data_IF_187272353264
#
_entry.id   IF_187272353264
#
_cell.length_a   1.000
_cell.length_b   1.000
_cell.length_c   1.000
_cell.angle_alpha   90.00
_cell.angle_beta   90.00
_cell.angle_gamma   90.00
#
_symmetry.space_group_name_H-M   'P 1'
#
loop_
_entity.id
_entity.type
_entity.pdbx_description
1 polymer ?
#
# COMPACT_ATOMS: atom_id res chain seq x y z
N UNK A 1 -2.64 15.25 -53.95
CA UNK A 1 -2.79 15.71 -52.66
C UNK A 1 -3.43 15.29 -51.23
N UNK A 2 -4.51 15.49 -51.83
CA UNK A 2 -5.68 15.11 -50.46
C UNK A 2 -5.68 13.70 -50.01
N UNK A 3 -5.08 13.10 -50.72
CA UNK A 3 -5.45 11.53 -50.51
C UNK A 3 -3.27 10.61 -49.56
N UNK A 4 -2.23 11.68 -50.04
CA UNK A 4 -1.41 11.15 -49.46
C UNK A 4 -1.75 11.88 -47.70
N UNK A 5 -2.28 12.59 -47.58
CA UNK A 5 -2.31 13.40 -46.16
C UNK A 5 -3.37 12.51 -45.24
N UNK A 6 -4.50 11.84 -45.91
CA UNK A 6 -5.04 11.30 -44.95
C UNK A 6 -4.35 9.85 -44.75
N UNK A 7 -4.13 9.38 -45.46
CA UNK A 7 -2.99 8.01 -45.71
C UNK A 7 -1.75 7.91 -44.22
N UNK A 8 -0.98 9.51 -44.19
CA UNK A 8 -0.12 9.65 -43.32
C UNK A 8 -0.86 9.98 -41.75
N UNK A 9 -2.20 10.25 -41.90
CA UNK A 9 -2.68 10.47 -40.17
C UNK A 9 -2.92 9.34 -39.96
N UNK A 10 -3.59 8.44 -40.59
CA UNK A 10 -3.99 6.52 -40.34
C UNK A 10 -2.65 6.10 -39.42
N UNK A 11 -1.56 6.01 -40.42
CA UNK A 11 -0.51 5.38 -39.75
C UNK A 11 -0.10 6.07 -38.39
N UNK A 12 0.31 7.26 -37.88
CA UNK A 12 0.60 7.78 -36.84
C UNK A 12 -0.45 7.15 -36.05
N UNK A 13 -2.04 7.68 -36.23
CA UNK A 13 -2.58 7.32 -35.14
C UNK A 13 -2.64 5.59 -35.04
N UNK A 14 -2.13 4.39 -36.08
CA UNK A 14 -1.84 3.21 -35.70
C UNK A 14 -1.04 3.00 -34.93
N UNK A 15 0.51 3.49 -34.87
CA UNK A 15 1.39 3.56 -34.32
C UNK A 15 1.74 4.27 -33.27
N UNK A 16 0.64 5.07 -32.64
CA UNK A 16 -0.10 5.79 -31.26
C UNK A 16 -1.01 4.62 -30.49
N UNK A 17 -1.37 4.05 -31.41
CA UNK A 17 -2.54 2.61 -30.87
C UNK A 17 -1.61 1.55 -30.50
N UNK A 18 -0.67 1.50 -31.11
CA UNK A 18 0.40 -0.11 -30.86
C UNK A 18 1.04 0.03 -30.07
N UNK A 19 1.71 1.34 -29.78
CA UNK A 19 2.66 1.71 -28.46
C UNK A 19 2.26 1.54 -27.66
N UNK A 20 0.91 2.45 -27.57
CA UNK A 20 0.05 2.28 -25.87
C UNK A 20 -0.67 0.61 -25.89
N UNK A 21 -1.10 0.01 -26.59
CA UNK A 21 -1.64 -1.48 -26.20
C UNK A 21 -0.37 -2.24 -26.05
N UNK A 22 0.41 -2.42 -26.40
CA UNK A 22 2.00 -3.02 -26.22
C UNK A 22 2.53 -3.06 -24.65
N UNK A 23 2.48 -1.86 -24.26
CA UNK A 23 2.54 -1.35 -23.14
C UNK A 23 1.26 -1.77 -21.95
N UNK A 24 0.35 -1.55 -22.06
CA UNK A 24 -0.83 -1.84 -20.89
C UNK A 24 -1.07 -3.45 -21.10
N UNK A 25 -0.83 -4.04 -22.55
CA UNK A 25 -0.85 -5.73 -22.91
C UNK A 25 -0.17 -6.36 -21.70
N UNK A 26 1.56 -6.01 -21.78
CA UNK A 26 2.27 -6.33 -20.93
C UNK A 26 1.99 -6.11 -19.05
N UNK A 27 1.36 -5.11 -19.08
CA UNK A 27 1.27 -5.08 -17.47
C UNK A 27 -0.50 -5.26 -16.89
N UNK A 28 -0.90 -5.96 -17.89
CA UNK A 28 -2.22 -5.53 -17.53
C UNK A 28 -3.47 -7.20 -18.22
N UNK A 29 -2.50 -7.72 -19.20
CA UNK A 29 -3.07 -9.09 -19.86
C UNK A 29 -2.69 -10.50 -18.34
N UNK A 30 -3.73 -10.66 -17.66
CA UNK A 30 -3.65 -11.63 -17.25
C UNK A 30 -3.10 -12.10 -15.65
N UNK A 31 -2.71 -11.12 -15.47
CA UNK A 31 -1.76 -11.09 -13.67
C UNK A 31 -2.80 -10.27 -13.13
N UNK A 32 -3.51 -9.49 -12.67
CA UNK A 32 -4.31 -8.24 -12.49
C UNK A 32 -5.22 -8.58 -10.76
N UNK A 33 -5.14 -9.66 -10.89
CA UNK A 33 -6.21 -10.46 -9.40
C UNK A 33 -5.69 -9.18 -8.48
N UNK A 34 -4.15 -9.19 -7.75
CA UNK A 34 -4.79 -8.21 -6.47
C UNK A 34 -4.47 -7.51 -6.46
N UNK A 35 -4.12 -6.61 -7.85
CA UNK A 35 -4.76 -5.03 -7.98
C UNK A 35 -6.37 -4.73 -8.11
N UNK A 36 -6.99 -5.76 -9.22
CA UNK A 36 -8.26 -5.58 -8.98
C UNK A 36 -9.19 -5.96 -7.76
N UNK A 37 -8.68 -6.96 -7.33
CA UNK A 37 -9.73 -7.12 -5.76
C UNK A 37 -9.19 -6.26 -4.91
N UNK A 38 -8.29 -5.64 -4.63
CA UNK A 38 -7.77 -4.11 -4.34
C UNK A 38 -8.52 -3.44 -4.10
N UNK A 39 -8.88 -2.95 -5.81
CA UNK A 39 -9.74 -1.50 -5.71
C UNK A 39 -10.97 -2.49 -5.37
N UNK A 40 -11.54 -3.13 -5.09
CA UNK A 40 -13.03 -3.68 -4.90
C UNK A 40 -13.25 -4.06 -3.08
N UNK A 41 -12.09 -4.23 -2.39
CA UNK A 41 -12.21 -4.14 -1.20
C UNK A 41 -11.84 -3.06 -0.54
N UNK A 42 -11.14 -1.64 -0.97
CA UNK A 42 -10.73 -0.58 -0.37
C UNK A 42 -11.40 0.12 -0.43
N UNK A 43 -11.53 1.65 0.61
CA UNK A 43 -12.06 2.58 -0.36
C UNK A 43 -11.20 3.28 -1.34
N UNK A 44 -11.84 4.01 -2.54
CA UNK A 44 -11.10 4.58 -3.42
C UNK A 44 -11.54 5.93 -3.32
N UNK A 45 -10.91 6.73 -3.42
CA UNK A 45 -11.35 8.37 -3.23
C UNK A 45 -10.05 8.97 -4.89
N UNK A 46 -10.98 9.18 -6.14
CA UNK A 46 -10.84 9.85 -7.16
C UNK A 46 -10.36 11.10 -6.66
N UNK A 47 -9.38 11.63 -7.22
CA UNK A 47 -8.88 13.21 -6.81
C UNK A 47 -9.84 13.83 -8.67
N UNK A 48 -10.57 15.20 -7.97
CA UNK A 48 -10.91 15.77 -8.63
C UNK A 48 -9.68 16.90 -9.36
N UNK A 49 -8.65 16.04 -10.54
CA UNK A 49 -7.54 16.54 -11.12
C UNK A 49 -6.66 17.83 -10.50
N UNK A 50 -5.68 17.07 -10.51
CA UNK A 50 -3.99 17.99 -10.21
C UNK A 50 -4.39 19.51 -9.85
N UNK A 51 -4.31 19.87 -8.58
CA UNK A 51 -3.88 21.14 -8.05
C UNK A 51 -2.50 20.94 -7.81
N UNK A 52 -1.61 21.37 -8.17
CA UNK A 52 -0.15 21.70 -8.10
C UNK A 52 -0.19 22.55 -6.75
N UNK A 53 0.28 22.43 -5.79
CA UNK A 53 -0.25 23.56 -5.27
C UNK A 53 0.50 24.59 -5.20
N UNK A 54 -0.38 25.56 -5.22
CA UNK A 54 0.00 27.11 -5.04
C UNK A 54 0.58 27.36 -3.46
N UNK A 55 1.36 28.14 -3.28
CA UNK A 55 1.84 28.12 -2.08
C UNK A 55 1.04 29.75 -2.07
N UNK A 56 0.08 30.07 -1.27
CA UNK A 56 -0.77 31.12 -0.81
C UNK A 56 -1.85 31.26 0.84
N UNK A 57 -1.28 31.75 1.80
CA UNK A 57 -1.61 31.62 2.82
C UNK A 57 -3.14 32.39 2.60
N UNK A 58 -4.42 32.41 2.55
CA UNK A 58 -5.52 32.04 3.16
C UNK A 58 -6.20 31.50 4.00
N UNK A 59 -7.02 32.50 4.93
CA UNK A 59 -7.88 31.65 6.18
C UNK A 59 -8.84 30.51 5.93
N UNK A 60 -8.10 29.08 6.19
CA UNK A 60 -9.21 28.84 5.73
C UNK A 60 -8.12 27.29 5.56
N UNK A 61 -7.53 27.04 6.87
CA UNK A 61 -6.23 25.72 6.61
C UNK A 61 -6.91 24.40 6.95
N UNK A 62 -7.63 23.75 6.96
CA UNK A 62 -8.43 22.46 7.39
C UNK A 62 -7.52 21.02 6.77
N UNK A 63 -7.17 21.26 5.09
CA UNK A 63 -7.18 20.43 4.31
C UNK A 63 -5.55 20.40 3.62
N UNK A 64 -4.44 20.28 4.10
CA UNK A 64 -3.44 20.91 3.40
C UNK A 64 -2.14 19.11 3.38
N UNK A 65 -1.37 19.54 2.91
CA UNK A 65 -0.07 18.29 3.43
C UNK A 65 0.85 18.35 4.58
N UNK A 66 0.92 16.96 5.28
CA UNK A 66 0.87 17.21 7.04
C UNK A 66 -0.38 17.56 7.72
N UNK A 67 -1.28 17.77 7.15
CA UNK A 67 -2.89 17.41 8.15
C UNK A 67 -3.13 16.12 8.41
N UNK A 68 -3.74 15.84 9.51
CA UNK A 68 -4.19 14.55 9.98
C UNK A 68 -5.10 14.38 9.20
N UNK A 69 -6.33 15.09 8.82
CA UNK A 69 -7.33 14.65 7.57
C UNK A 69 -6.24 14.58 6.24
N UNK A 70 -5.43 14.98 6.00
CA UNK A 70 -4.96 14.52 4.69
C UNK A 70 -3.97 13.32 4.62
N UNK A 71 -3.94 13.23 5.74
CA UNK A 71 -3.08 11.86 6.27
C UNK A 71 -4.15 10.59 5.82
N UNK A 72 -5.45 10.86 6.47
CA UNK A 72 -6.49 9.88 6.19
C UNK A 72 -6.58 9.75 4.66
N UNK A 73 -6.62 11.33 3.79
CA UNK A 73 -7.00 11.09 2.58
C UNK A 73 -6.23 10.36 1.41
N UNK A 74 -4.82 10.47 1.91
CA UNK A 74 -3.58 9.65 1.67
C UNK A 74 -3.66 8.24 1.72
N UNK A 75 -3.97 8.08 2.18
CA UNK A 75 -4.41 6.28 2.56
C UNK A 75 -5.11 5.79 1.49
N UNK A 76 -5.86 6.22 0.72
CA UNK A 76 -7.10 5.70 0.17
C UNK A 76 -7.34 6.53 -0.92
N UNK A 77 -6.21 7.82 -1.42
CA UNK A 77 -6.64 8.08 -2.19
C UNK A 77 -6.16 7.27 -3.81
N UNK A 78 -6.13 7.26 -4.57
CA UNK A 78 -6.58 7.27 -6.17
C UNK A 78 -4.91 7.01 -6.89
N UNK A 79 -4.08 6.18 -6.33
CA UNK A 79 -3.07 5.63 -7.44
C UNK A 79 -3.30 5.34 -8.78
N UNK A 80 -2.34 6.13 -9.47
CA UNK A 80 -2.26 6.33 -11.29
C UNK A 80 -0.89 5.94 -11.72
N UNK A 81 -0.45 4.57 -12.02
CA UNK A 81 0.27 4.58 -12.60
C UNK A 81 0.52 4.80 -13.91
N UNK A 82 1.71 5.16 -14.55
CA UNK A 82 3.01 5.88 -14.04
C UNK A 82 2.88 7.33 -13.52
N UNK A 83 1.80 8.19 -13.54
CA UNK A 83 1.32 9.54 -13.44
C UNK A 83 1.93 9.77 -11.85
N UNK A 84 1.88 8.98 -10.47
CA UNK A 84 1.57 9.22 -10.01
C UNK A 84 2.76 9.06 -9.25
N UNK A 85 3.52 8.51 -9.89
CA UNK A 85 5.13 7.85 -9.25
C UNK A 85 6.18 9.14 -8.81
N UNK A 86 6.73 8.43 -7.77
CA UNK A 86 7.30 9.78 -7.32
C UNK A 86 6.60 10.86 -6.39
N UNK A 87 5.15 11.40 -6.74
CA UNK A 87 4.61 12.03 -5.86
C UNK A 87 3.82 10.89 -5.24
N UNK A 88 3.10 10.32 -5.25
CA UNK A 88 2.76 9.27 -4.29
C UNK A 88 3.41 8.03 -3.12
N UNK A 89 3.83 8.44 -2.32
CA UNK A 89 4.57 7.60 -1.39
C UNK A 89 4.20 6.59 -0.64
N UNK A 90 4.62 5.49 0.00
CA UNK A 90 4.41 4.24 0.78
C UNK A 90 3.31 4.34 1.43
N UNK A 91 2.72 5.47 1.81
CA UNK A 91 1.46 5.53 3.07
C UNK A 91 0.36 5.37 2.27
N UNK A 92 0.58 5.39 0.63
CA UNK A 92 -0.66 5.30 0.30
C UNK A 92 -1.12 3.14 -0.13
N UNK A 93 -2.47 3.01 0.09
CA UNK A 93 -2.61 1.57 0.27
C UNK A 93 -2.50 1.04 -1.50
N UNK A 94 -2.81 1.93 -2.24
CA UNK A 94 -3.14 1.40 -3.41
C UNK A 94 -1.82 1.22 -4.04
N UNK A 95 -0.90 2.15 -3.72
CA UNK A 95 0.61 2.18 -4.00
C UNK A 95 1.14 0.77 -4.30
N UNK A 96 1.06 0.49 -2.59
CA UNK A 96 1.41 -1.32 -2.07
C UNK A 96 1.05 -2.07 -2.65
N UNK A 97 -0.52 -2.12 -2.47
CA UNK A 97 -0.81 -3.21 -3.60
C UNK A 97 -0.28 -2.81 -4.66
N UNK A 98 -0.66 -2.17 -5.82
CA UNK A 98 -0.16 -2.33 -7.21
C UNK A 98 1.72 -2.77 -7.29
N UNK A 99 2.60 -2.22 -6.30
CA UNK A 99 3.76 -2.87 -5.84
C UNK A 99 3.75 -4.27 -5.23
N UNK A 100 3.11 -4.84 -4.67
CA UNK A 100 3.16 -6.34 -4.60
C UNK A 100 2.72 -6.62 -5.50
N UNK A 101 1.75 -6.06 -6.45
CA UNK A 101 1.28 -7.09 -7.31
C UNK A 101 2.25 -7.07 -8.94
N UNK A 102 3.12 -5.69 -8.99
CA UNK A 102 3.79 -6.37 -10.26
C UNK A 102 5.27 -6.57 -9.91
N UNK A 103 5.31 -6.80 -8.19
CA UNK A 103 6.78 -8.24 -8.13
C UNK A 103 6.14 -9.40 -8.06
N UNK A 104 4.93 -9.80 -7.69
CA UNK A 104 4.14 -10.82 -7.84
C UNK A 104 4.19 -11.37 -9.54
N UNK A 105 3.43 -10.80 -10.63
CA UNK A 105 3.30 -11.17 -11.55
C UNK A 105 4.88 -11.19 -12.23
N UNK A 106 5.18 -9.83 -11.67
CA UNK A 106 6.94 -9.78 -12.55
C UNK A 106 8.34 -10.81 -12.13
N UNK A 107 7.86 -11.75 -11.14
CA UNK A 107 9.27 -12.45 -10.06
C UNK A 107 8.24 -13.36 -9.65
N UNK A 108 7.00 -14.02 -10.37
CA UNK A 108 6.85 -15.62 -10.31
C UNK A 108 7.23 -16.18 -11.00
N UNK A 109 7.38 -16.28 -12.25
CA UNK A 109 8.19 -17.37 -13.03
C UNK A 109 9.74 -17.15 -12.66
N UNK A 110 10.30 -16.26 -12.52
CA UNK A 110 12.02 -16.18 -11.64
C UNK A 110 11.72 -17.60 -10.59
N UNK A 111 11.10 -17.26 -9.48
CA UNK A 111 10.48 -18.30 -9.06
C UNK A 111 11.15 -20.05 -8.74
N UNK A 112 11.61 -20.53 -8.76
CA UNK A 112 12.04 -22.28 -8.60
C UNK A 112 11.36 -22.98 -7.46
N UNK A 113 10.96 -24.09 -7.69
CA UNK A 113 10.19 -25.14 -7.11
C UNK A 113 11.71 -25.39 -5.97
N UNK A 114 11.04 -25.61 -4.87
CA UNK A 114 11.66 -26.09 -4.00
C UNK A 114 10.85 -27.24 -2.76
N UNK A 115 11.68 -27.48 -2.06
CA UNK A 115 11.00 -28.70 -1.21
C UNK A 115 9.68 -28.14 -0.19
N UNK A 116 9.00 -27.93 -0.36
CA UNK A 116 7.95 -27.72 0.74
C UNK A 116 8.73 -27.17 2.13
N UNK A 117 8.32 -26.05 2.49
CA UNK A 117 9.26 -25.86 3.56
C UNK A 117 8.92 -24.82 4.46
N UNK A 118 9.19 -24.47 5.72
CA UNK A 118 8.53 -23.58 6.80
C UNK A 118 9.28 -21.94 6.09
N UNK A 119 8.92 -20.72 5.42
CA UNK A 119 9.75 -19.91 5.18
C UNK A 119 9.66 -18.54 6.14
N UNK A 120 10.41 -18.01 7.19
CA UNK A 120 10.16 -16.69 7.36
C UNK A 120 10.15 -15.81 6.65
N UNK A 121 9.14 -14.25 6.87
CA UNK A 121 9.42 -13.17 6.46
C UNK A 121 10.64 -12.97 6.76
N UNK A 122 11.28 -12.33 6.05
CA UNK A 122 12.60 -11.07 6.58
C UNK A 122 12.50 -10.00 7.50
N UNK A 123 11.24 -9.65 7.16
CA UNK A 123 10.51 -8.53 8.80
C UNK A 123 9.75 -9.70 9.76
N UNK A 124 9.91 -9.52 10.67
CA UNK A 124 9.42 -10.28 12.05
C UNK A 124 7.65 -9.60 12.21
N UNK A 125 6.37 -9.86 11.23
CA UNK A 125 5.23 -9.65 11.35
C UNK A 125 4.39 -10.11 12.96
N UNK A 126 5.25 -11.40 13.42
CA UNK A 126 4.94 -11.68 14.69
C UNK A 126 3.84 -12.59 14.33
N UNK A 127 4.14 -13.27 12.73
CA UNK A 127 3.27 -14.25 12.39
C UNK A 127 3.87 -15.13 12.15
N UNK A 128 3.69 -16.45 12.54
CA UNK A 128 4.53 -17.92 12.41
C UNK A 128 4.88 -18.33 10.64
N UNK A 129 5.99 -18.71 10.84
CA UNK A 129 6.10 -19.04 9.27
C UNK A 129 5.78 -20.02 8.51
N UNK A 130 4.91 -19.78 7.26
CA UNK A 130 4.04 -20.33 6.35
C UNK A 130 5.19 -21.46 5.45
N UNK A 131 4.18 -21.97 5.09
CA UNK A 131 4.61 -23.42 4.26
C UNK A 131 4.84 -22.41 2.66
N UNK A 132 5.96 -22.74 1.56
CA UNK A 132 6.42 -22.27 0.38
C UNK A 132 6.53 -23.38 -0.36
N UNK A 133 6.41 -23.53 -1.59
CA UNK A 133 7.03 -24.40 -2.57
C UNK A 133 7.67 -23.98 -3.48
N UNK A 134 7.90 -22.48 -3.58
CA UNK A 134 8.82 -21.91 -4.92
C UNK A 134 9.69 -20.60 -3.70
N UNK A 135 10.81 -20.34 -4.31
CA UNK A 135 11.36 -19.17 -3.79
C UNK A 135 12.23 -18.82 -5.22
N UNK A 136 12.48 -17.58 -5.18
CA UNK A 136 13.58 -16.80 -5.58
C UNK A 136 14.17 -15.56 -5.01
N UNK A 137 15.56 -15.11 -4.68
CA UNK A 137 16.50 -14.23 -4.56
C UNK A 137 17.23 -13.71 -5.66
N UNK A 138 17.02 -12.37 -5.64
CA UNK A 138 17.59 -11.49 -7.13
C UNK A 138 18.76 -10.95 -6.16
N UNK A 139 20.12 -11.31 -5.82
CA UNK A 139 20.80 -10.99 -5.16
C UNK A 139 22.07 -10.20 -5.96
N UNK A 140 21.96 -10.52 -7.31
CA UNK A 140 23.15 -9.60 -8.10
C UNK A 140 22.50 -8.57 -8.33
N UNK A 141 21.20 -8.46 -8.09
CA UNK A 141 20.41 -6.84 -8.48
C UNK A 141 20.37 -6.47 -9.78
N UNK A 142 19.11 -5.72 -9.97
CA UNK A 142 19.09 -5.24 -11.24
C UNK A 142 19.14 -3.84 -11.43
N UNK A 143 19.54 -3.14 -12.47
CA UNK A 143 19.38 -1.98 -12.53
C UNK A 143 18.66 -1.02 -13.50
N UNK A 144 17.40 -0.16 -12.84
CA UNK A 144 16.41 0.54 -13.56
C UNK A 144 16.82 1.96 -12.75
N UNK A 145 16.43 2.56 -14.32
CA UNK A 145 16.58 4.09 -14.15
C UNK A 145 17.40 4.25 -13.05
N UNK A 146 18.76 3.90 -12.60
CA UNK A 146 19.74 4.46 -11.97
C UNK A 146 19.80 4.14 -11.15
N UNK A 147 18.69 3.19 -10.40
CA UNK A 147 18.42 2.51 -9.17
C UNK A 147 18.89 0.77 -9.31
N UNK A 148 19.70 0.34 -8.36
CA UNK A 148 19.71 -0.91 -7.56
C UNK A 148 18.44 -1.87 -7.28
N UNK A 149 17.88 -2.60 -7.45
CA UNK A 149 16.94 -3.58 -7.39
C UNK A 149 17.25 -4.97 -6.86
N UNK A 150 17.33 -4.91 -5.69
CA UNK A 150 17.33 -7.01 -4.72
C UNK A 150 16.20 -6.94 -4.98
N UNK A 151 15.71 -8.19 -5.37
CA UNK A 151 14.20 -8.89 -4.70
C UNK A 151 13.77 -10.03 -4.29
N UNK A 152 12.94 -9.98 -3.62
CA UNK A 152 12.77 -11.78 -3.32
C UNK A 152 11.46 -11.78 -3.14
N UNK A 153 11.28 -13.23 -3.75
CA UNK A 153 10.16 -13.91 -3.54
C UNK A 153 10.02 -15.32 -3.17
N UNK A 154 8.66 -15.71 -1.98
CA UNK A 154 8.48 -16.95 -1.90
C UNK A 154 6.82 -17.28 -2.03
N UNK A 155 6.42 -18.19 -2.75
CA UNK A 155 5.15 -18.74 -2.76
C UNK A 155 4.50 -19.36 -2.66
N UNK A 156 3.45 -19.72 -2.50
CA UNK A 156 2.76 -21.26 -2.51
C UNK A 156 1.07 -21.11 -3.35
N UNK A 157 0.58 -21.84 -3.96
CA UNK A 157 -0.71 -21.91 -4.26
C UNK A 157 -1.70 -22.83 -4.05
N UNK A 158 -2.71 -22.98 -3.61
CA UNK A 158 -3.24 -24.31 -3.08
C UNK A 158 -4.79 -24.94 -3.71
N UNK A 159 -4.56 -23.37 -5.01
CA UNK A 159 -6.11 -23.79 -5.94
C UNK A 159 -7.43 -22.92 -5.44
N UNK A 160 -7.14 -22.30 -3.71
CA UNK A 160 -7.87 -21.01 -3.81
C UNK A 160 -7.48 -19.80 -3.48
N UNK A 161 -6.44 -20.01 -2.68
CA UNK A 161 -5.74 -18.96 -2.15
C UNK A 161 -3.78 -19.33 -2.87
N UNK A 162 -3.10 -17.80 -3.15
CA UNK A 162 -1.92 -17.84 -3.51
C UNK A 162 -1.53 -17.06 -2.27
N UNK A 163 -0.51 -17.10 -1.56
CA UNK A 163 0.69 -17.14 -0.25
C UNK A 163 1.62 -16.62 -0.87
N UNK A 164 1.90 -15.06 -0.29
CA UNK A 164 3.50 -15.07 -1.03
C UNK A 164 4.36 -13.93 0.29
N UNK A 165 5.09 -14.29 0.20
CA UNK A 165 6.66 -12.87 0.97
C UNK A 165 7.00 -13.09 -0.37
N UNK A 166 6.52 -11.48 -0.71
CA UNK A 166 7.25 -10.64 -1.53
C UNK A 166 8.36 -9.40 -0.98
N UNK A 167 9.41 -9.09 -1.56
CA UNK A 167 9.97 -7.83 -1.05
C UNK A 167 11.09 -7.43 -2.06
N UNK A 168 11.58 -6.10 -1.93
CA UNK A 168 12.94 -5.48 -2.46
C UNK A 168 13.58 -4.65 -1.72
N UNK A 169 14.57 -4.51 -2.16
CA UNK A 169 15.70 -3.96 -1.86
C UNK A 169 16.04 -2.49 -2.91
N UNK A 170 15.84 -1.77 -2.60
CA UNK A 170 16.27 -0.77 -3.80
C UNK A 170 17.18 0.85 -3.34
N UNK A 171 19.15 0.71 -4.20
CA UNK A 171 20.11 1.22 -3.30
C UNK A 171 19.90 2.72 -4.79
N UNK A 172 20.02 3.41 -4.31
CA UNK A 172 19.99 4.90 -5.01
C UNK A 172 21.09 5.78 -4.53
N UNK A 173 22.30 5.89 -5.51
CA UNK A 173 23.66 6.88 -5.23
C UNK A 173 22.88 8.52 -5.09
N UNK A 174 22.51 9.04 -4.32
CA UNK A 174 22.53 10.63 -3.96
C UNK A 174 23.92 11.37 -3.24
N UNK A 175 23.64 12.14 -3.44
CA UNK A 175 24.74 13.28 -3.15
C UNK A 175 25.59 13.07 -1.88
N UNK A 176 25.04 12.70 -1.01
CA UNK A 176 25.77 12.29 0.25
C UNK A 176 26.05 10.95 0.63
N UNK A 177 25.69 9.67 -0.44
CA UNK A 177 25.58 8.49 0.13
C UNK A 177 25.10 7.66 -0.90
N UNK A 178 24.75 6.28 -0.50
CA UNK A 178 23.86 5.58 -0.90
C UNK A 178 22.38 5.14 0.04
N UNK A 179 21.59 5.98 -0.38
CA UNK A 179 20.35 5.87 0.05
C UNK A 179 19.73 4.51 -0.03
N UNK A 180 19.07 3.65 0.72
CA UNK A 180 19.07 2.10 0.81
C UNK A 180 17.16 2.28 1.59
N UNK A 181 16.03 2.32 0.55
CA UNK A 181 14.94 1.40 0.88
C UNK A 181 14.64 -0.37 0.97
N UNK A 182 13.86 -0.57 2.00
CA UNK A 182 13.87 -2.26 1.54
C UNK A 182 12.35 -2.25 2.56
N UNK A 183 11.69 -3.31 1.66
CA UNK A 183 10.12 -3.38 1.49
C UNK A 183 10.20 -4.77 1.76
N UNK A 184 9.42 -5.04 2.84
CA UNK A 184 8.64 -6.70 2.57
C UNK A 184 6.98 -6.42 2.86
N UNK A 185 6.65 -7.94 1.74
CA UNK A 185 5.07 -7.60 1.86
C UNK A 185 4.98 -8.90 2.00
N UNK A 186 3.90 -9.12 3.04
CA UNK A 186 3.11 -10.65 3.37
C UNK A 186 1.73 -10.65 2.96
N UNK A 187 1.39 -11.22 1.61
CA UNK A 187 0.20 -11.09 1.33
C UNK A 187 -0.55 -12.84 0.97
N UNK A 188 -1.94 -12.47 1.58
CA UNK A 188 -2.28 -13.52 0.94
C UNK A 188 -3.98 -13.45 0.07
N UNK A 189 -4.14 -13.76 -1.27
CA UNK A 189 -5.69 -13.30 -2.51
C UNK A 189 -6.32 -14.75 -2.47
N UNK A 190 -7.63 -14.64 -2.78
CA UNK A 190 -8.18 -15.61 -3.33
C UNK A 190 -8.87 -14.95 -4.57
N UNK A 191 -8.32 -15.20 -5.65
CA UNK A 191 -9.25 -14.74 -6.85
C UNK A 191 -10.49 -15.17 -6.85
N UNK A 192 -10.96 -16.45 -6.36
CA UNK A 192 -12.39 -17.11 -6.55
C UNK A 192 -13.35 -16.71 -5.36
N UNK A 193 -12.31 -16.17 -4.07
CA UNK A 193 -13.06 -16.01 -2.69
C UNK A 193 -13.53 -14.65 -2.37
N UNK A 194 -12.51 -13.96 -3.79
CA UNK A 194 -12.29 -12.60 -3.29
C UNK A 194 -11.74 -11.71 -1.61
N UNK A 195 -11.12 -12.35 -1.22
CA UNK A 195 -10.22 -12.24 -0.36
C UNK A 195 -9.10 -11.81 -0.56
N UNK A 196 -8.40 -10.69 0.41
CA UNK A 196 -7.30 -10.56 0.40
C UNK A 196 -7.13 -10.14 1.91
N UNK A 197 -5.55 -10.02 1.94
CA UNK A 197 -4.92 -9.98 3.08
C UNK A 197 -3.63 -9.42 2.51
N UNK A 198 -3.01 -8.27 2.91
CA UNK A 198 -1.46 -7.66 3.18
C UNK A 198 -0.98 -7.20 4.04
N UNK A 199 -0.20 -7.22 4.68
CA UNK A 199 1.07 -7.11 5.77
C UNK A 199 2.10 -5.91 5.12
N UNK A 200 2.35 -5.17 5.08
CA UNK A 200 4.09 -4.53 4.61
C UNK A 200 4.71 -3.80 5.86
N UNK A 201 6.04 -3.92 5.51
CA UNK A 201 6.74 -3.07 6.44
C UNK A 201 7.52 -2.58 5.00
N UNK A 202 8.18 -1.10 5.83
CA UNK A 202 9.22 -0.33 4.84
C UNK A 202 10.33 0.16 5.74
N UNK A 203 11.58 0.38 5.60
CA UNK A 203 12.25 1.74 6.24
C UNK A 203 12.92 1.99 5.07
N UNK A 204 13.22 3.33 4.76
CA UNK A 204 14.18 4.10 4.10
C UNK A 204 15.31 4.77 5.09
N UNK A 205 16.53 4.46 4.95
CA UNK A 205 17.66 5.13 4.62
C UNK A 205 17.99 5.81 4.36
N UNK A 206 17.85 6.87 4.66
CA UNK A 206 18.52 8.44 3.86
C UNK A 206 19.66 8.51 4.79
N UNK A 207 21.37 8.53 4.09
CA UNK A 207 22.08 8.83 4.71
C UNK A 207 22.69 10.70 4.85
N UNK A 208 21.54 11.16 4.33
CA UNK A 208 21.69 12.78 4.56
C UNK A 208 21.17 13.53 5.85
N UNK A 209 20.78 12.56 7.01
CA UNK A 209 20.40 12.79 8.39
C UNK A 209 19.26 12.09 8.59
N UNK A 210 19.50 11.45 9.77
CA UNK A 210 18.49 10.37 10.61
C UNK A 210 17.04 10.55 10.70
N UNK A 211 17.03 12.33 10.99
CA UNK A 211 15.73 12.99 10.91
C UNK A 211 14.96 12.33 9.80
N UNK A 212 15.69 11.84 8.51
CA UNK A 212 14.48 11.91 7.27
C UNK A 212 14.95 10.34 6.90
N UNK A 213 14.96 9.44 7.66
CA UNK A 213 14.55 7.92 7.90
C UNK A 213 13.43 8.01 8.43
N UNK A 214 12.58 6.88 7.37
CA UNK A 214 11.25 6.73 8.46
C UNK A 214 10.93 4.92 7.93
N UNK A 215 10.31 4.28 9.48
CA UNK A 215 9.72 3.66 9.23
C UNK A 215 8.04 3.32 9.30
N UNK A 216 7.67 2.11 8.40
CA UNK A 216 6.57 2.03 8.25
C UNK A 216 5.49 1.28 8.03
N UNK A 217 4.89 0.94 8.64
CA UNK A 217 3.96 -0.33 8.56
C UNK A 217 2.13 -0.06 8.34
N UNK A 218 2.02 -1.51 7.37
CA UNK A 218 0.73 -1.42 6.86
C UNK A 218 -0.12 -2.68 7.14
N UNK A 219 -1.41 -2.79 7.44
CA UNK A 219 -2.42 -4.10 7.23
C UNK A 219 -3.51 -3.97 6.45
N UNK A 220 -3.98 -4.95 5.72
CA UNK A 220 -5.11 -4.94 5.45
C UNK A 220 -5.55 -6.13 5.17
N UNK A 221 -6.98 -5.85 5.58
CA UNK A 221 -7.73 -7.42 5.32
C UNK A 221 -9.31 -7.02 4.59
N UNK A 222 -9.39 -7.81 3.60
CA UNK A 222 -10.95 -7.84 3.37
C UNK A 222 -11.37 -8.68 1.85
N UNK A 223 -12.60 -8.29 1.82
CA UNK A 223 -13.25 -9.47 0.80
C UNK A 223 -13.62 -8.53 -0.58
N UNK A 224 -13.64 -8.77 -2.20
CA UNK A 224 -13.85 -7.77 -2.87
C UNK A 224 -15.48 -8.07 -3.66
N UNK A 225 -15.59 -9.21 -2.66
CA UNK A 225 -17.64 -9.45 -3.11
C UNK A 225 -18.45 -8.38 -2.46
N UNK A 226 -17.96 -8.52 -1.01
CA UNK A 226 -18.91 -7.68 -0.13
C UNK A 226 -18.42 -6.46 -0.03
N UNK A 227 -17.20 -5.73 -0.84
CA UNK A 227 -16.22 -4.80 -0.17
C UNK A 227 -15.84 -4.28 1.41
N UNK A 228 -16.20 -5.35 2.14
CA UNK A 228 -15.34 -5.20 3.67
C UNK A 228 -14.14 -4.78 3.33
N UNK A 229 -13.60 -4.07 4.42
CA UNK A 229 -12.04 -4.48 4.55
C UNK A 229 -12.08 -4.07 6.12
N UNK A 230 -10.81 -4.36 6.73
CA UNK A 230 -10.00 -3.43 8.15
C UNK A 230 -8.62 -3.44 7.61
N UNK A 231 -8.32 -1.94 7.76
CA UNK A 231 -7.14 -1.78 7.90
C UNK A 231 -6.08 -1.09 8.92
N UNK A 232 -5.12 -1.07 9.08
CA UNK A 232 -4.55 -0.39 9.95
C UNK A 232 -2.73 0.43 9.38
N UNK A 233 -2.62 1.45 9.47
CA UNK A 233 -1.39 2.10 9.57
C UNK A 233 -0.90 2.37 10.23
N UNK A 234 0.36 1.92 10.25
CA UNK A 234 1.88 2.90 11.64
C UNK A 234 2.63 3.43 10.98
N UNK A 235 2.75 4.62 10.90
CA UNK A 235 4.09 5.92 10.37
C UNK A 235 5.05 5.97 11.42
N UNK A 236 6.33 5.92 11.58
CA UNK A 236 7.15 6.71 12.35
C UNK A 236 6.85 8.26 12.28
N UNK A 237 6.98 8.60 13.73
CA UNK A 237 6.35 10.13 13.43
C UNK A 237 7.69 11.05 14.62
N UNK A 238 8.16 11.87 14.83
CA UNK A 238 8.66 13.13 15.35
C UNK A 238 8.34 13.05 17.01
N UNK A 239 7.24 12.57 16.80
CA UNK A 239 6.62 12.50 18.60
C UNK A 239 6.11 10.88 19.06
N UNK A 240 6.07 9.81 18.12
CA UNK A 240 6.12 8.61 18.14
C UNK A 240 5.48 7.87 16.83
N UNK A 241 5.01 6.83 16.64
CA UNK A 241 4.34 6.23 16.07
C UNK A 241 2.80 6.95 15.58
N UNK A 242 2.70 7.51 14.38
CA UNK A 242 1.44 7.60 14.32
C UNK A 242 1.01 6.40 13.77
N UNK A 243 -0.70 6.63 14.08
CA UNK A 243 -1.55 5.47 13.43
C UNK A 243 -2.73 5.95 13.31
N UNK A 244 -3.09 4.89 12.36
CA UNK A 244 -4.65 5.18 12.14
C UNK A 244 -4.88 3.55 11.32
N UNK A 245 -6.30 3.04 12.46
CA UNK A 245 -6.78 2.04 11.94
C UNK A 245 -8.44 2.26 11.38
N UNK A 246 -8.81 1.87 10.26
CA UNK A 246 -9.79 2.07 9.70
C UNK A 246 -11.28 0.58 9.22
N UNK A 247 -12.05 0.28 9.28
CA UNK A 247 -13.03 -0.63 9.12
C UNK A 247 -14.49 -0.30 8.56
N UNK A 248 -14.80 -0.93 7.60
CA UNK A 248 -16.41 -1.14 7.01
C UNK A 248 -16.51 -1.33 5.86
N UNK A 249 -17.26 -0.64 4.88
CA UNK A 249 -18.00 -1.05 3.48
C UNK A 249 -16.98 -0.25 2.59
N UNK A 250 -16.28 -0.40 1.92
CA UNK A 250 -15.34 0.46 0.83
C UNK A 250 -16.33 1.30 -0.35
N UNK A 251 -17.49 0.14 -0.86
CA UNK A 251 -17.97 0.98 -2.21
C UNK A 251 -19.53 -0.01 -1.79
N UNK A 252 -20.57 1.11 -2.38
CA UNK A 252 -21.83 0.80 -2.87
C UNK A 252 -22.43 1.51 -1.75
N UNK A 253 -23.41 0.64 -0.84
CA UNK A 253 -24.42 1.45 0.29
C UNK A 253 -23.70 1.01 1.50
N UNK A 254 -23.63 1.94 2.28
CA UNK A 254 -22.88 1.70 3.67
C UNK A 254 -21.91 2.85 3.72
N UNK A 255 -21.20 2.68 5.25
CA UNK A 255 -19.96 3.92 5.37
C UNK A 255 -18.70 2.58 6.29
N UNK A 256 -17.94 3.34 6.58
CA UNK A 256 -16.95 2.94 7.36
C UNK A 256 -16.62 3.72 7.98
N UNK A 257 -15.58 3.67 9.10
CA UNK A 257 -14.98 4.83 10.08
C UNK A 257 -13.30 3.82 10.07
N UNK A 258 -12.98 5.59 10.47
CA UNK A 258 -11.32 5.69 10.53
C UNK A 258 -11.26 6.33 11.71
N UNK A 259 -10.07 6.08 12.64
CA UNK A 259 -10.15 6.22 13.96
C UNK A 259 -8.41 6.19 14.13
N UNK A 260 -8.36 7.79 14.67
CA UNK A 260 -6.99 7.97 14.97
C UNK A 260 -6.60 7.96 16.54
N UNK A 261 -5.91 6.85 16.93
CA UNK A 261 -5.79 6.41 18.29
C UNK A 261 -5.20 7.46 18.80
N UNK A 262 -5.79 7.85 20.41
CA UNK A 262 -5.19 8.85 21.42
C UNK A 262 -4.05 8.29 21.69
N UNK A 263 -3.38 8.88 21.98
CA UNK A 263 -1.72 8.49 22.71
C UNK A 263 -1.65 9.12 24.16
N UNK A 264 -1.06 8.28 25.26
CA UNK A 264 -0.71 8.91 26.79
C UNK A 264 -2.16 9.64 27.22
N UNK A 265 -2.88 8.41 26.87
CA UNK A 265 -4.68 8.97 27.84
C UNK A 265 -5.53 9.60 27.08
N UNK A 266 -4.79 10.57 26.12
CA UNK A 266 -5.63 11.59 25.09
C UNK A 266 -6.89 10.42 24.29
N UNK A 267 -8.08 10.95 23.82
CA UNK A 267 -9.26 10.36 23.26
C UNK A 267 -9.23 9.64 22.09
N UNK A 268 -9.46 8.70 21.74
CA UNK A 268 -9.69 8.14 20.31
C UNK A 268 -10.54 8.95 19.47
N UNK A 269 -9.99 9.38 18.27
CA UNK A 269 -10.86 10.18 17.22
C UNK A 269 -11.63 9.76 15.96
N UNK A 270 -12.80 9.40 16.43
CA UNK A 270 -13.14 8.90 15.02
C UNK A 270 -13.78 9.78 13.77
N UNK A 271 -13.98 8.69 12.85
CA UNK A 271 -14.51 9.33 11.12
C UNK A 271 -15.13 8.93 10.92
N UNK A 272 -16.82 8.88 10.66
CA UNK A 272 -17.55 7.76 9.78
C UNK A 272 -17.61 8.73 8.54
N UNK A 273 -17.23 8.28 7.18
CA UNK A 273 -17.34 8.30 6.09
C UNK A 273 -18.14 7.54 4.88
N UNK A 274 -18.93 7.98 4.25
CA UNK A 274 -20.02 6.85 3.55
C UNK A 274 -19.11 6.06 2.95
N UNK A 275 -19.45 5.21 2.43
CA UNK A 275 -18.62 4.08 1.76
C UNK A 275 -18.10 4.64 -0.12
N UNK A 276 -18.53 5.34 -0.68
CA UNK A 276 -18.08 6.22 -1.61
C UNK A 276 -17.72 7.67 -1.44
N UNK A 277 -17.16 7.74 0.16
CA UNK A 277 -16.76 9.31 -0.08
C UNK A 277 -15.63 9.61 -0.97
N UNK A 278 -15.71 10.69 -1.16
CA UNK A 278 -14.77 12.06 -2.20
C UNK A 278 -14.37 12.60 -1.64
N UNK A 279 -13.38 13.06 -2.17
CA UNK A 279 -11.80 14.39 -1.43
C UNK A 279 -12.79 15.47 -0.98
N UNK A 280 -14.44 15.67 -1.77
CA UNK A 280 -15.17 16.99 -0.48
C UNK A 280 -15.35 16.10 1.25
N UNK A 281 -15.21 15.17 1.29
CA UNK A 281 -15.94 14.54 2.19
C UNK A 281 -14.90 14.54 3.31
N UNK A 282 -13.87 14.22 2.76
CA UNK A 282 -12.28 14.20 4.10
C UNK A 282 -12.33 15.61 4.06
N UNK A 283 -12.11 16.91 3.17
CA UNK A 283 -12.05 17.89 3.48
C UNK A 283 -12.75 18.58 4.14
N UNK A 284 -14.43 18.07 4.40
CA UNK A 284 -15.16 18.38 5.20
C UNK A 284 -14.90 17.80 6.82
N UNK A 285 -14.19 17.05 7.00
CA UNK A 285 -13.43 16.70 8.17
C UNK A 285 -12.95 17.51 9.37
N UNK A 286 -13.69 17.69 10.64
CA UNK A 286 -12.83 18.41 11.57
C UNK A 286 -11.69 17.80 12.26
N UNK A 287 -11.02 18.18 12.31
CA UNK A 287 -9.54 17.86 12.60
C UNK A 287 -9.39 16.91 14.17
N UNK A 288 -10.25 17.59 14.82
CA UNK A 288 -10.67 16.87 16.36
C UNK A 288 -11.75 15.14 16.33
N UNK A 289 -12.22 15.17 14.71
CA UNK A 289 -12.96 14.21 14.55
C UNK A 289 -14.48 14.15 15.59
N UNK A 290 -14.62 12.53 15.88
CA UNK A 290 -16.01 12.45 16.79
C UNK A 290 -15.54 11.87 18.19
N UNK A 291 -16.12 12.11 19.22
CA UNK A 291 -16.07 10.91 19.93
C UNK A 291 -16.67 9.62 19.52
N UNK A 292 -16.41 8.32 20.61
CA UNK A 292 -17.31 7.18 20.00
C UNK A 292 -18.86 7.29 20.18
N UNK A 293 -19.17 7.39 21.55
CA UNK A 293 -20.46 8.01 21.82
C UNK A 293 -21.27 8.68 21.10
N UNK A 294 -20.86 9.32 20.45
CA UNK A 294 -21.22 10.76 19.62
C UNK A 294 -21.35 9.79 18.18
N UNK A 295 -20.93 9.10 17.68
CA UNK A 295 -20.69 8.50 16.24
C UNK A 295 -21.97 7.38 15.98
N UNK A 296 -22.73 7.83 15.20
CA UNK A 296 -23.78 6.82 14.43
C UNK A 296 -23.20 5.78 13.76
N UNK A 297 -23.23 4.81 14.28
CA UNK A 297 -22.47 3.14 14.29
C UNK A 297 -23.41 1.92 14.62
N UNK A 298 -24.37 1.55 13.29
CA UNK A 298 -25.27 0.38 13.54
C UNK A 298 -24.62 -0.59 13.29
N UNK A 299 -23.67 -0.38 12.49
CA UNK A 299 -22.82 -1.72 12.71
C UNK A 299 -21.79 -1.56 13.30
N UNK A 300 -21.37 -1.20 14.18
CA UNK A 300 -20.79 -1.49 15.67
C UNK A 300 -19.12 -1.57 15.21
N UNK A 301 -18.90 -0.96 13.95
CA UNK A 301 -17.40 -0.93 13.58
C UNK A 301 -16.54 0.10 14.26
N UNK A 302 -17.13 1.11 14.96
CA UNK A 302 -16.13 1.66 15.67
C UNK A 302 -15.56 0.99 17.35
N UNK A 303 -16.96 -0.03 17.87
CA UNK A 303 -17.09 -1.07 18.88
C UNK A 303 -15.83 -2.08 18.40
N UNK A 304 -15.65 -2.70 16.89
CA UNK A 304 -14.90 -3.39 16.67
C UNK A 304 -13.39 -2.72 16.54
N UNK A 305 -12.93 -1.42 15.81
CA UNK A 305 -12.09 -0.98 16.17
C UNK A 305 -11.40 -0.86 17.72
N UNK A 306 -12.67 -0.32 18.44
CA UNK A 306 -11.83 -0.35 19.86
C UNK A 306 -11.64 -1.69 20.08
N UNK A 307 -12.06 -2.89 20.25
CA UNK A 307 -11.44 -3.82 20.99
C UNK A 307 -10.33 -4.26 19.95
N UNK A 308 -10.40 -4.16 18.79
CA UNK A 308 -8.88 -4.21 18.50
C UNK A 308 -7.67 -3.37 18.74
N UNK A 309 -7.63 -2.23 19.00
CA UNK A 309 -7.03 -1.41 19.97
C UNK A 309 -6.32 -1.63 21.39
N UNK A 310 -7.42 -2.49 21.79
CA UNK A 310 -6.88 -3.37 23.29
C UNK A 310 -6.14 -4.88 23.13
N UNK A 311 -6.11 -5.35 21.86
CA UNK A 311 -5.68 -6.54 21.27
C UNK A 311 -3.89 -6.35 20.98
N UNK A 312 -3.21 -7.84 21.26
CA UNK A 312 -1.96 -8.12 20.92
C UNK A 312 -1.80 -7.91 19.65
N UNK A 313 -2.63 -8.00 19.04
CA UNK A 313 -2.87 -7.71 17.37
C UNK A 313 -1.78 -6.01 17.35
N UNK A 314 -3.10 -5.41 17.71
CA UNK A 314 -2.48 -3.83 17.63
C UNK A 314 -1.22 -3.48 18.10
N UNK A 315 -0.95 -3.93 18.97
CA UNK A 315 0.18 -3.59 19.92
C UNK A 315 1.62 -3.83 18.56
N UNK A 316 1.49 -5.38 18.21
CA UNK A 316 2.56 -5.88 17.35
C UNK A 316 2.19 -5.25 15.83
N UNK A 317 1.43 -4.98 15.55
CA UNK A 317 0.87 -4.06 14.22
C UNK A 317 1.89 -2.78 13.97
N UNK A 318 1.83 -1.68 15.32
CA UNK A 318 2.36 -0.95 15.17
C UNK A 318 3.50 -0.57 16.59
N UNK A 319 4.28 -2.00 16.16
CA UNK A 319 5.74 -1.68 15.79
C UNK A 319 6.01 -1.03 14.45
N UNK A 320 6.76 -0.33 14.17
CA UNK A 320 7.46 0.03 12.82
C UNK A 320 8.54 0.02 13.08
N UNK A 321 9.51 -0.67 11.94
CA UNK A 321 10.95 -0.33 11.99
C UNK A 321 11.57 0.74 12.14
N UNK A 322 12.73 1.08 12.62
CA UNK A 322 13.40 1.41 12.82
C UNK A 322 14.71 1.68 12.48
N UNK A 323 15.67 0.43 12.05
CA UNK A 323 16.30 0.62 11.13
C UNK A 323 16.30 -1.06 9.91
N UNK A 324 17.33 -0.68 9.21
CA UNK A 324 17.75 -1.66 8.36
C UNK A 324 18.17 -3.39 8.67
N UNK A 325 18.20 -3.35 10.00
CA UNK A 325 18.68 -4.59 10.99
C UNK A 325 17.24 -5.35 11.56
N UNK A 326 16.31 -4.48 11.35
CA UNK A 326 15.38 -5.15 12.17
C UNK A 326 14.65 -6.36 10.49
N UNK A 327 15.48 -6.05 9.33
CA UNK A 327 14.71 -7.15 7.94
C UNK A 327 16.06 -8.25 8.46
N UNK A 328 15.56 -9.42 8.82
CA UNK A 328 17.16 -10.31 8.61
C UNK A 328 17.27 -10.71 7.07
N UNK A 329 18.73 -11.26 7.48
CA UNK A 329 18.94 -11.87 5.50
C UNK A 329 19.03 -10.43 4.94
N UNK A 330 19.20 -9.36 4.78
CA UNK A 330 19.25 -8.28 4.00
C UNK A 330 17.89 -8.21 2.83
N UNK A 331 16.84 -8.71 3.80
CA UNK A 331 15.43 -8.58 3.33
C UNK A 331 15.33 -9.38 2.08
N UNK A 332 15.97 -10.68 2.14
CA UNK A 332 15.68 -11.77 1.22
C UNK A 332 15.19 -13.14 2.71
N UNK A 333 14.71 -13.85 1.55
CA UNK A 333 13.89 -15.03 2.33
C UNK A 333 14.55 -15.99 1.76
N UNK A 334 15.19 -16.59 3.41
CA UNK A 334 15.87 -17.92 3.51
C UNK A 334 15.08 -19.52 3.05
N UNK A 335 16.44 -19.59 1.80
CA UNK A 335 15.87 -20.73 1.15
C UNK A 335 16.61 -22.27 1.63
N UNK A 336 15.90 -23.55 1.74
CA UNK A 336 16.38 -24.49 2.49
C UNK A 336 17.29 -25.31 1.28
#
# INVERSE_FOLDING_TARGET
MKKALIQGLILVLCIFALSGCQFFDTVFNGNSTIWELSKNTTPYVATTKSVRAPSSLGAGKSFESGSPTYGLFSIFREYVYPEDEGIIDTGNIYKLLFEASQLYAGKKSSATGITAAKIESPFDFGTDAEIYDHAYNDKEGTIENGKTYYRTIAYREDGKKTYAILGYTVEESIDAGTKIQRQIFLTSFGSSTGDIELEFATYDDKPNSADSDFGRRFYVEGNANDHTFFCQEATEGTVGVWTVVGKGVSKGTGYYILCIPGTNGAQNHYYRLPADATEADYRALKEAGSAREDLDDPNGYATSIEAYLKSADFTRRNTVPESLEDFKNDGFVEVP
#
